data_IF_726683440133
#
_entry.id   IF_726683440133
#
_cell.length_a   1.000
_cell.length_b   1.000
_cell.length_c   1.000
_cell.angle_alpha   90.00
_cell.angle_beta   90.00
_cell.angle_gamma   90.00
#
_symmetry.space_group_name_H-M   'P 1'
#
loop_
_entity.id
_entity.type
_entity.pdbx_description
1 polymer ?
#
# COMPACT_ATOMS: atom_id res chain seq x y z
N UNK A 1 8.29 19.68 -26.41
CA UNK A 1 9.22 20.16 -25.34
C UNK A 1 7.99 19.72 -24.17
N UNK A 2 7.68 18.70 -23.88
CA UNK A 2 6.29 17.76 -22.74
C UNK A 2 6.84 18.95 -21.61
N UNK A 3 5.79 19.55 -20.62
CA UNK A 3 5.78 20.44 -19.72
C UNK A 3 6.39 19.78 -18.50
N UNK A 4 6.99 18.50 -18.14
CA UNK A 4 8.11 17.79 -17.50
C UNK A 4 9.25 18.30 -17.64
N UNK A 5 9.52 18.99 -17.60
CA UNK A 5 11.34 20.16 -17.82
C UNK A 5 10.96 21.32 -16.88
N UNK A 6 9.72 22.12 -17.13
CA UNK A 6 9.60 23.12 -16.81
C UNK A 6 9.69 23.16 -14.94
N UNK A 7 9.54 22.54 -14.59
CA UNK A 7 9.50 22.50 -12.76
C UNK A 7 10.97 21.71 -12.19
N UNK A 8 12.02 21.10 -13.43
CA UNK A 8 13.30 20.33 -13.46
C UNK A 8 14.36 21.40 -12.53
N UNK A 9 14.77 21.61 -11.59
CA UNK A 9 15.37 22.42 -11.04
C UNK A 9 17.06 21.41 -10.54
N UNK A 10 18.29 22.38 -10.40
CA UNK A 10 19.48 21.43 -9.39
C UNK A 10 19.09 21.39 -8.15
N UNK A 11 20.41 20.64 -7.64
CA UNK A 11 20.45 20.54 -6.44
C UNK A 11 21.02 21.68 -5.84
N UNK A 12 20.64 22.54 -4.51
CA UNK A 12 21.36 23.79 -4.10
C UNK A 12 20.57 24.53 -4.56
N UNK A 13 19.01 24.80 -5.85
CA UNK A 13 18.64 25.57 -6.03
C UNK A 13 18.19 26.54 -4.53
N UNK A 14 18.31 27.85 -4.49
CA UNK A 14 17.62 27.92 -3.46
C UNK A 14 15.73 28.56 -3.91
N UNK A 15 15.01 28.56 -2.87
CA UNK A 15 13.49 29.01 -2.98
C UNK A 15 13.12 30.10 -2.11
N UNK A 16 12.86 31.01 -2.21
CA UNK A 16 12.05 32.50 -1.24
C UNK A 16 10.76 32.16 -1.29
N UNK A 17 10.10 32.11 -0.58
CA UNK A 17 8.66 32.37 -0.96
C UNK A 17 8.62 33.73 -0.89
N UNK A 18 7.52 33.88 -1.79
CA UNK A 18 7.18 35.52 -2.14
C UNK A 18 6.83 36.18 -1.04
N UNK A 19 5.70 35.43 -0.35
CA UNK A 19 4.64 36.11 0.79
C UNK A 19 5.30 35.61 2.04
N UNK A 20 5.96 34.81 2.89
CA UNK A 20 6.15 34.05 4.13
C UNK A 20 7.75 34.59 3.89
N UNK A 21 8.54 34.45 2.97
CA UNK A 21 10.09 35.03 3.03
C UNK A 21 10.52 33.80 3.42
N UNK A 22 10.22 32.61 4.06
CA UNK A 22 10.96 31.41 3.74
C UNK A 22 11.88 31.09 2.59
N UNK A 23 12.72 30.33 3.95
CA UNK A 23 14.14 29.82 2.78
C UNK A 23 14.22 28.37 2.45
N UNK A 24 13.96 27.95 0.81
CA UNK A 24 14.34 26.25 1.06
C UNK A 24 15.30 26.03 -0.32
N UNK A 25 16.17 25.23 0.55
CA UNK A 25 17.52 24.64 -0.48
C UNK A 25 17.13 23.20 -1.02
N UNK A 26 16.52 23.27 -2.34
CA UNK A 26 16.52 21.46 -2.97
C UNK A 26 17.68 21.12 -2.74
N UNK A 27 17.70 20.09 -2.51
CA UNK A 27 18.53 18.90 -2.15
C UNK A 27 18.97 17.28 -3.21
N UNK A 28 17.37 16.76 -3.31
CA UNK A 28 17.47 15.81 -4.00
C UNK A 28 15.89 15.61 -5.08
N UNK A 29 15.93 15.56 -6.25
CA UNK A 29 14.70 15.26 -7.13
C UNK A 29 13.80 14.15 -6.20
N UNK A 30 12.98 13.85 -5.91
CA UNK A 30 12.08 13.09 -5.26
C UNK A 30 11.18 11.72 -6.39
N UNK A 31 11.06 12.63 -7.37
CA UNK A 31 9.56 12.49 -8.10
C UNK A 31 9.12 13.69 -9.06
N UNK A 32 8.00 13.17 -10.02
CA UNK A 32 6.96 13.96 -10.54
C UNK A 32 6.01 13.36 -11.08
N UNK A 33 4.93 14.01 -11.08
CA UNK A 33 3.56 13.39 -11.37
C UNK A 33 2.59 14.47 -12.17
N UNK A 34 1.33 14.29 -12.63
CA UNK A 34 0.46 15.00 -12.79
C UNK A 34 -0.01 16.50 -12.72
N UNK A 35 0.70 16.55 -11.69
CA UNK A 35 0.35 17.45 -10.36
C UNK A 35 2.02 18.49 -10.09
N UNK A 36 2.95 18.00 -10.32
CA UNK A 36 4.04 18.54 -9.72
C UNK A 36 5.28 17.98 -9.79
N UNK A 37 6.18 18.65 -9.03
CA UNK A 37 7.63 17.93 -8.97
C UNK A 37 7.65 17.49 -7.24
N UNK A 38 8.05 16.94 -6.57
CA UNK A 38 8.46 16.89 -5.24
C UNK A 38 10.42 16.54 -5.62
N UNK A 39 10.69 17.45 -4.06
CA UNK A 39 11.85 16.98 -4.26
C UNK A 39 12.02 17.31 -2.48
N UNK A 40 13.24 16.70 -2.26
CA UNK A 40 13.91 16.79 -1.23
C UNK A 40 14.34 18.11 -0.74
N UNK A 41 14.19 18.72 0.23
CA UNK A 41 14.69 19.95 1.10
C UNK A 41 15.11 19.96 2.19
N UNK A 42 15.49 21.53 2.26
CA UNK A 42 15.96 22.07 3.92
C UNK A 42 15.94 23.67 4.03
N UNK A 43 15.14 23.50 4.91
CA UNK A 43 15.12 24.38 5.62
C UNK A 43 15.59 25.33 6.31
N UNK A 44 15.79 26.11 7.30
CA UNK A 44 17.07 26.57 8.21
C UNK A 44 17.13 25.61 9.27
N UNK A 45 15.78 24.74 9.66
CA UNK A 45 15.39 24.21 10.46
C UNK A 45 15.54 22.50 10.99
N UNK A 46 14.86 22.12 9.56
CA UNK A 46 14.03 20.83 9.24
C UNK A 46 14.43 20.16 7.88
N UNK A 47 14.44 19.21 7.91
CA UNK A 47 14.44 18.33 6.08
C UNK A 47 12.62 18.25 5.87
N UNK A 48 12.36 18.68 4.21
CA UNK A 48 11.48 18.93 3.97
C UNK A 48 11.24 18.58 2.47
N UNK A 49 9.78 17.78 2.45
CA UNK A 49 9.00 17.73 1.24
C UNK A 49 8.50 18.77 0.33
N UNK A 50 9.22 19.30 -0.47
CA UNK A 50 8.63 20.37 -1.54
C UNK A 50 8.12 20.48 -2.51
N UNK A 51 6.87 20.14 -2.95
CA UNK A 51 5.95 19.82 -3.98
C UNK A 51 5.84 21.46 -4.92
N UNK A 52 6.22 21.67 -5.73
CA UNK A 52 6.32 22.39 -6.99
C UNK A 52 5.37 22.02 -7.85
N UNK A 53 4.32 23.34 -7.73
CA UNK A 53 2.73 22.63 -8.89
C UNK A 53 2.89 23.13 -10.10
N UNK A 54 2.48 22.60 -10.44
CA UNK A 54 1.87 22.78 -12.70
C UNK A 54 1.14 23.50 -12.09
N UNK A 55 -0.47 23.27 -11.44
CA UNK A 55 -1.23 24.40 -11.35
C UNK A 55 -1.87 24.43 -10.05
N UNK A 56 -2.40 25.30 -9.84
CA UNK A 56 -2.22 26.75 -8.81
C UNK A 56 -3.17 26.07 -7.77
N UNK A 57 -4.14 25.86 -8.25
CA UNK A 57 -5.91 25.45 -8.11
C UNK A 57 -5.63 24.08 -7.47
N UNK A 58 -4.94 22.99 -8.01
CA UNK A 58 -4.39 21.41 -7.46
C UNK A 58 -3.88 21.52 -6.22
N UNK A 59 -2.59 22.75 -6.45
CA UNK A 59 -1.89 22.59 -4.88
C UNK A 59 -2.88 23.64 -3.68
N UNK A 60 -3.46 24.51 -3.99
CA UNK A 60 -4.42 24.67 -2.88
C UNK A 60 -5.51 23.75 -2.36
N UNK A 61 -6.06 23.10 -3.73
CA UNK A 61 -6.84 22.19 -3.05
C UNK A 61 -6.16 20.94 -1.82
N UNK A 62 -5.31 20.74 -2.20
CA UNK A 62 -4.37 19.78 -1.75
C UNK A 62 -4.03 20.30 -0.18
N UNK A 63 -3.25 21.85 -0.45
CA UNK A 63 -2.96 22.16 0.37
C UNK A 63 -4.31 22.29 1.95
N UNK A 64 -5.54 22.45 1.52
CA UNK A 64 -6.46 22.84 2.12
C UNK A 64 -7.11 21.44 2.79
N UNK A 65 -6.91 20.40 2.07
CA UNK A 65 -7.27 19.04 2.80
C UNK A 65 -6.12 18.84 3.90
N UNK A 66 -4.76 19.20 3.49
CA UNK A 66 -3.45 19.02 4.72
C UNK A 66 -3.84 19.79 5.96
N UNK A 67 -4.50 20.83 5.54
CA UNK A 67 -4.41 21.91 6.91
C UNK A 67 -5.70 21.21 7.89
N UNK A 68 -7.31 20.93 7.23
CA UNK A 68 -8.11 20.54 8.07
C UNK A 68 -7.44 18.95 8.40
N UNK A 69 -6.77 18.24 7.78
CA UNK A 69 -6.28 16.76 8.45
C UNK A 69 -5.27 17.11 9.62
N UNK A 70 -4.39 18.21 9.48
CA UNK A 70 -3.65 19.08 10.70
C UNK A 70 -4.35 19.23 12.15
N UNK A 71 -5.65 19.73 11.81
CA UNK A 71 -6.43 19.94 13.10
C UNK A 71 -6.86 19.03 13.59
N UNK A 72 -6.46 18.00 12.89
CA UNK A 72 -7.42 16.38 14.14
C UNK A 72 -6.85 16.05 14.66
N UNK A 73 -6.64 15.67 15.78
CA UNK A 73 -5.95 14.76 16.96
C UNK A 73 -5.33 13.72 16.67
N UNK A 74 -4.39 13.51 16.43
CA UNK A 74 -3.98 11.78 16.50
C UNK A 74 -3.33 11.69 15.17
N UNK A 75 -2.99 10.85 15.05
CA UNK A 75 -1.40 9.89 13.93
C UNK A 75 -2.61 10.59 12.52
N UNK A 76 -1.37 11.20 11.88
CA UNK A 76 -2.15 11.95 10.62
C UNK A 76 -1.86 11.17 9.74
N UNK A 77 -2.76 10.95 8.69
CA UNK A 77 -3.03 9.97 7.07
C UNK A 77 -1.30 10.81 6.29
N UNK A 78 -1.48 11.94 5.98
CA UNK A 78 -0.40 12.17 5.35
C UNK A 78 0.61 13.11 6.15
N UNK A 79 1.76 13.93 5.56
CA UNK A 79 2.25 14.52 5.97
C UNK A 79 1.89 15.99 6.53
N UNK A 80 2.35 16.33 7.56
CA UNK A 80 2.08 17.59 8.52
C UNK A 80 2.25 19.12 7.08
N UNK A 81 1.65 19.44 7.45
CA UNK A 81 2.10 21.11 6.23
C UNK A 81 2.65 21.84 7.03
N UNK A 82 3.73 22.54 6.70
CA UNK A 82 4.94 23.50 7.17
C UNK A 82 4.42 24.53 6.74
N UNK A 83 4.63 25.02 5.32
CA UNK A 83 4.18 25.81 4.69
C UNK A 83 3.71 25.76 3.19
N UNK A 84 2.90 27.37 2.46
CA UNK A 84 2.72 27.26 0.92
C UNK A 84 2.89 28.39 0.78
N UNK A 85 3.69 28.57 -0.50
CA UNK A 85 4.10 30.12 -1.04
C UNK A 85 3.73 29.96 -2.82
N UNK A 86 4.16 31.33 -2.92
CA UNK A 86 4.65 31.27 -4.51
C UNK A 86 6.11 31.81 -4.54
N UNK A 87 7.30 31.88 -5.42
CA UNK A 87 7.97 31.23 -5.74
C UNK A 87 8.45 32.07 -6.73
N UNK A 88 8.75 33.40 -7.10
CA UNK A 88 9.26 33.78 -8.18
C UNK A 88 10.29 33.35 -8.65
N UNK A 89 10.39 32.84 -10.21
CA UNK A 89 11.73 32.82 -10.24
C UNK A 89 11.87 32.95 -12.09
N UNK A 90 12.51 34.17 -12.76
CA UNK A 90 12.70 34.96 -13.70
C UNK A 90 11.42 35.37 -14.65
N UNK A 91 10.93 35.96 -13.67
CA UNK A 91 9.31 36.34 -14.43
C UNK A 91 8.03 35.42 -14.25
N UNK A 92 8.44 34.04 -13.39
CA UNK A 92 7.21 32.81 -13.54
C UNK A 92 6.90 32.99 -12.08
N UNK A 93 5.71 32.85 -11.92
CA UNK A 93 5.26 32.16 -10.39
C UNK A 93 5.01 30.72 -10.21
N UNK A 94 5.72 30.55 -9.35
CA UNK A 94 5.52 28.72 -9.52
C UNK A 94 5.11 28.75 -7.72
N UNK A 95 4.25 28.14 -7.97
CA UNK A 95 3.24 27.78 -6.52
C UNK A 95 3.80 26.81 -5.97
N UNK A 96 4.10 26.36 -4.19
CA UNK A 96 4.66 25.38 -3.62
C UNK A 96 4.29 25.17 -2.50
N UNK A 97 4.33 24.12 -1.99
CA UNK A 97 4.39 23.69 -0.91
C UNK A 97 5.53 22.99 0.13
N UNK A 98 5.99 23.06 1.15
CA UNK A 98 6.81 22.78 1.70
C UNK A 98 5.83 21.80 3.21
N UNK A 99 6.57 20.39 3.05
CA UNK A 99 5.83 19.82 3.96
C UNK A 99 6.22 18.79 4.81
N UNK A 100 6.33 18.06 5.42
CA UNK A 100 7.09 16.86 6.02
C UNK A 100 7.48 15.70 5.58
N UNK A 101 9.17 15.48 5.17
CA UNK A 101 9.29 14.57 4.52
C UNK A 101 9.24 13.38 5.08
N UNK A 102 8.50 12.70 4.32
CA UNK A 102 8.19 11.00 4.64
C UNK A 102 9.54 10.11 4.87
N UNK A 103 10.20 9.48 5.71
CA UNK A 103 11.55 8.73 5.28
C UNK A 103 10.80 7.43 5.33
N UNK A 104 10.61 6.68 4.65
CA UNK A 104 10.51 5.10 4.59
C UNK A 104 10.29 4.25 3.17
N UNK A 105 9.61 3.04 3.36
CA UNK A 105 9.57 2.37 2.13
C UNK A 105 8.35 2.70 1.33
N UNK A 106 8.07 2.85 0.52
CA UNK A 106 6.52 2.41 -0.70
C UNK A 106 6.11 1.42 -0.26
N UNK A 107 4.90 1.20 0.13
CA UNK A 107 3.94 0.39 0.16
C UNK A 107 4.00 -0.85 -1.11
N UNK A 108 4.26 -0.43 -2.30
CA UNK A 108 4.29 -1.12 -3.20
C UNK A 108 5.29 -1.96 -3.17
N UNK A 109 6.27 -1.58 -2.51
CA UNK A 109 7.58 -2.67 -2.38
C UNK A 109 7.30 -3.51 -1.09
N UNK A 110 6.93 -2.83 0.14
CA UNK A 110 6.59 -3.94 1.18
C UNK A 110 5.64 -4.74 1.50
N UNK A 111 4.55 -4.89 0.26
CA UNK A 111 3.99 -5.83 0.12
C UNK A 111 4.28 -6.70 -1.01
N UNK A 112 5.41 -6.76 -1.66
CA UNK A 112 6.12 -7.87 -2.04
C UNK A 112 7.04 -8.79 -1.30
N UNK A 113 7.27 -7.97 -0.06
CA UNK A 113 8.51 -8.58 0.90
C UNK A 113 7.68 -9.02 1.93
N UNK A 114 6.80 -8.73 2.23
CA UNK A 114 5.97 -9.00 3.52
C UNK A 114 4.97 -10.24 3.32
N UNK A 115 4.25 -10.56 4.22
CA UNK A 115 3.50 -12.12 4.02
C UNK A 115 2.14 -11.23 3.44
N UNK A 116 1.29 -12.07 3.29
CA UNK A 116 0.19 -11.36 3.44
C UNK A 116 -0.67 -10.49 4.25
N UNK A 117 -0.85 -11.43 5.62
CA UNK A 117 -1.42 -10.74 6.87
C UNK A 117 -0.69 -9.51 7.37
N UNK A 118 0.19 -8.95 6.69
CA UNK A 118 0.54 -7.40 6.58
C UNK A 118 -0.29 -6.41 5.82
N UNK A 119 -0.90 -7.02 5.13
CA UNK A 119 -1.28 -6.32 3.81
C UNK A 119 -3.06 -6.12 4.86
N UNK A 120 -3.32 -7.03 5.12
CA UNK A 120 -4.63 -6.49 6.23
C UNK A 120 -4.47 -5.68 7.08
N UNK A 121 -3.06 -5.94 8.19
CA UNK A 121 -2.80 -5.05 9.06
C UNK A 121 -2.12 -3.50 8.26
N UNK A 122 -2.29 -3.33 7.45
CA UNK A 122 -1.77 -1.80 6.43
C UNK A 122 -3.04 -1.52 6.34
N UNK A 123 -4.27 -2.13 5.66
CA UNK A 123 -5.68 -1.79 4.99
C UNK A 123 -6.54 -1.29 6.26
N UNK A 124 -6.44 -2.55 7.52
CA UNK A 124 -6.91 -1.74 8.72
C UNK A 124 -6.49 -0.71 9.19
N UNK A 125 -5.03 -0.07 9.44
CA UNK A 125 -4.82 1.09 9.30
C UNK A 125 -5.04 2.48 8.50
N UNK A 126 -5.57 2.05 7.00
CA UNK A 126 -5.63 2.90 6.06
C UNK A 126 -7.51 3.00 6.60
N UNK A 127 -8.07 2.07 6.69
CA UNK A 127 -9.15 2.30 7.41
C UNK A 127 -9.84 2.94 8.40
N UNK A 128 -8.96 3.11 9.31
CA UNK A 128 -8.79 4.26 10.54
C UNK A 128 -8.65 5.18 10.04
N UNK A 129 -7.92 5.80 9.05
CA UNK A 129 -7.38 7.48 8.43
C UNK A 129 -8.57 7.72 7.89
N UNK A 130 -8.86 6.96 6.66
CA UNK A 130 -10.15 6.91 5.85
C UNK A 130 -11.59 7.81 6.44
N UNK A 131 -11.45 6.93 7.53
CA UNK A 131 -13.04 7.18 8.26
C UNK A 131 -12.75 8.50 8.88
N UNK A 132 -11.32 9.03 9.50
CA UNK A 132 -11.30 10.49 9.73
C UNK A 132 -11.47 11.49 8.46
N UNK A 133 -10.77 11.06 7.07
CA UNK A 133 -10.66 11.93 6.16
C UNK A 133 -12.31 11.97 5.68
N UNK A 134 -13.10 11.07 5.86
CA UNK A 134 -14.51 11.21 5.03
C UNK A 134 -15.32 11.99 6.24
N UNK A 135 -14.84 11.49 7.43
CA UNK A 135 -15.59 12.74 8.43
C UNK A 135 -15.50 14.37 8.18
N UNK A 136 -14.03 14.57 7.51
CA UNK A 136 -14.18 16.13 7.03
C UNK A 136 -14.26 16.16 5.72
N UNK A 137 -15.05 15.62 5.36
CA UNK A 137 -15.86 15.99 4.19
C UNK A 137 -15.20 15.29 2.43
N UNK A 138 -14.14 14.50 2.56
CA UNK A 138 -13.35 14.65 1.59
C UNK A 138 -13.09 12.77 1.55
N UNK A 139 -12.95 12.44 0.04
CA UNK A 139 -11.95 10.94 -0.10
C UNK A 139 -11.22 10.63 -0.67
N UNK A 140 -10.15 10.24 -0.77
CA UNK A 140 -8.71 10.36 -0.80
C UNK A 140 -8.44 10.20 -2.42
N UNK A 141 -9.60 9.18 -3.37
CA UNK A 141 -9.87 9.56 -4.70
C UNK A 141 -8.80 8.72 -5.62
N UNK A 142 -7.45 8.66 -5.16
CA UNK A 142 -6.48 7.60 -5.87
C UNK A 142 -5.64 6.98 -4.91
N UNK A 143 -6.61 5.96 -4.02
CA UNK A 143 -5.85 5.49 -3.06
C UNK A 143 -5.11 4.57 -4.14
N UNK A 144 -3.85 4.04 -3.66
CA UNK A 144 -2.84 3.05 -4.43
C UNK A 144 -1.55 2.80 -3.34
N UNK A 145 -1.21 1.68 -3.76
CA UNK A 145 0.38 1.13 -3.11
C UNK A 145 1.61 2.26 -3.18
N UNK A 146 1.50 2.65 -4.60
CA UNK A 146 1.93 3.69 -4.66
C UNK A 146 2.38 5.31 -4.22
N UNK A 147 0.96 5.25 -3.78
CA UNK A 147 0.40 7.08 -2.93
C UNK A 147 0.91 6.53 -1.76
N UNK A 148 1.33 5.50 -1.40
CA UNK A 148 1.24 4.92 0.61
C UNK A 148 3.05 4.59 0.85
N UNK A 149 3.04 4.85 1.78
CA UNK A 149 4.49 4.83 2.68
C UNK A 149 4.44 4.05 3.91
N UNK A 150 5.22 3.05 4.09
CA UNK A 150 5.71 2.48 5.36
C UNK A 150 6.31 3.27 6.34
N UNK A 151 5.90 3.60 6.95
CA UNK A 151 7.16 4.35 8.14
C UNK A 151 7.85 3.32 9.26
N UNK A 152 9.10 3.58 9.45
CA UNK A 152 9.93 2.51 10.32
C UNK A 152 10.29 3.35 11.38
N UNK A 153 10.78 2.84 12.18
CA UNK A 153 9.83 1.72 12.97
C UNK A 153 8.77 0.88 13.49
N UNK A 154 7.71 2.38 13.23
CA UNK A 154 6.74 1.99 13.54
C UNK A 154 5.41 0.45 13.00
N UNK A 155 5.75 0.56 11.75
CA UNK A 155 5.05 -0.11 10.21
C UNK A 155 3.97 0.90 10.28
N UNK A 156 3.93 2.08 10.49
CA UNK A 156 2.63 3.10 10.66
C UNK A 156 2.53 3.39 8.76
N UNK A 157 0.96 3.35 8.09
CA UNK A 157 0.97 3.84 7.11
C UNK A 157 0.81 5.04 6.40
N UNK A 158 1.41 5.60 5.62
CA UNK A 158 1.11 7.45 5.54
C UNK A 158 0.85 7.56 4.09
N UNK A 159 -0.25 8.10 3.75
CA UNK A 159 -0.24 8.62 2.27
C UNK A 159 0.74 9.90 1.83
N UNK A 160 1.30 9.77 0.79
CA UNK A 160 2.25 10.64 0.39
C UNK A 160 1.80 12.02 -0.48
N UNK A 161 0.53 12.01 -1.03
CA UNK A 161 -0.43 12.48 -2.02
C UNK A 161 -1.29 13.19 -1.80
N UNK A 162 -1.94 14.05 -1.64
CA UNK A 162 -3.56 14.41 -1.24
C UNK A 162 -3.80 15.06 -2.41
N UNK A 163 -2.93 15.23 -3.74
CA UNK A 163 -3.69 15.71 -4.84
C UNK A 163 -5.23 15.42 -5.81
N UNK A 164 -5.20 13.73 -5.36
CA UNK A 164 -6.45 12.99 -5.82
C UNK A 164 -7.45 13.53 -4.74
N UNK A 165 -7.58 14.09 -3.76
CA UNK A 165 -8.68 14.18 -2.53
C UNK A 165 -9.55 14.98 -3.03
N UNK A 166 -11.16 14.59 -3.00
CA UNK A 166 -12.11 14.88 -3.64
C UNK A 166 -13.39 15.31 -2.67
N UNK A 167 -13.74 15.85 -2.37
CA UNK A 167 -14.83 16.59 -1.48
C UNK A 167 -16.49 15.73 -1.89
N UNK A 168 -16.28 15.15 -1.02
CA UNK A 168 -18.14 14.23 -1.14
C UNK A 168 -18.86 14.98 -2.09
N UNK A 169 -19.31 14.15 -2.65
CA UNK A 169 -20.55 14.90 -3.13
C UNK A 169 -20.00 15.01 -4.99
N UNK A 170 -18.70 14.82 -5.34
CA UNK A 170 -18.12 16.14 -6.23
C UNK A 170 -17.07 14.42 -7.07
N UNK A 171 -16.96 14.65 -8.56
CA UNK A 171 -16.80 13.58 -9.49
C UNK A 171 -14.97 13.40 -8.90
N UNK A 172 -14.79 12.10 -8.54
CA UNK A 172 -13.26 11.93 -8.81
C UNK A 172 -12.47 12.00 -9.86
N UNK A 173 -11.56 12.51 -9.91
CA UNK A 173 -10.79 13.31 -11.78
C UNK A 173 -9.23 12.46 -12.09
N UNK A 174 -9.12 12.50 -10.61
CA UNK A 174 -7.79 11.54 -10.82
C UNK A 174 -7.69 10.17 -9.92
N UNK A 175 -7.51 9.42 -11.24
CA UNK A 175 -7.72 7.85 -10.80
C UNK A 175 -6.72 6.74 -11.42
N UNK A 176 -6.19 5.69 -11.14
CA UNK A 176 -5.91 4.38 -11.84
C UNK A 176 -6.60 3.53 -11.90
N UNK A 177 -6.83 3.19 -12.96
CA UNK A 177 -7.79 2.07 -13.61
C UNK A 177 -8.17 0.80 -12.35
N UNK A 178 -6.74 0.25 -12.07
CA UNK A 178 -7.09 -1.01 -11.05
C UNK A 178 -7.75 -0.73 -10.12
N UNK A 179 -7.80 0.65 -9.38
CA UNK A 179 -8.30 0.92 -8.30
C UNK A 179 -9.48 1.64 -8.09
N UNK A 180 -9.58 1.97 -9.83
CA UNK A 180 -10.99 2.73 -9.78
C UNK A 180 -12.43 2.01 -9.83
N UNK A 181 -13.22 2.27 -8.83
CA UNK A 181 -14.44 1.33 -9.01
C UNK A 181 -15.15 1.62 -10.35
N UNK A 182 -15.56 2.57 -10.84
CA UNK A 182 -15.79 3.35 -12.07
C UNK A 182 -15.14 2.49 -13.48
N UNK A 183 -13.70 2.46 -13.21
CA UNK A 183 -13.18 0.90 -14.25
C UNK A 183 -14.00 -0.11 -14.23
N UNK A 184 -14.04 -0.86 -13.12
CA UNK A 184 -14.88 -2.12 -12.82
C UNK A 184 -16.30 -1.94 -13.20
N UNK A 185 -16.35 -0.60 -13.40
CA UNK A 185 -18.90 -1.21 -13.63
C UNK A 185 -19.33 -1.10 -12.63
N UNK A 186 -18.30 -0.99 -11.38
CA UNK A 186 -19.43 -1.58 -9.88
C UNK A 186 -19.69 -0.23 -8.86
N UNK A 187 -19.39 0.82 -9.76
CA UNK A 187 -20.30 2.24 -9.18
C UNK A 187 -19.69 3.35 -9.59
N UNK A 188 -20.42 4.66 -9.61
CA UNK A 188 -19.62 5.70 -10.24
C UNK A 188 -18.45 6.06 -9.62
N UNK A 189 -17.72 7.20 -9.70
CA UNK A 189 -16.71 7.88 -9.22
C UNK A 189 -17.43 9.03 -8.78
N UNK A 190 -18.27 9.78 -8.08
CA UNK A 190 -19.26 9.93 -7.38
C UNK A 190 -18.18 9.65 -6.34
N UNK A 191 -17.55 11.25 -5.46
CA UNK A 191 -16.40 10.87 -4.04
C UNK A 191 -17.87 10.64 -2.81
N UNK A 192 -17.39 9.35 -2.74
CA UNK A 192 -17.99 8.45 -1.10
C UNK A 192 -17.41 7.97 -0.77
N UNK A 193 -17.50 7.86 0.40
CA UNK A 193 -16.65 6.87 1.59
C UNK A 193 -16.53 5.26 0.74
N UNK A 194 -17.69 4.58 0.15
CA UNK A 194 -17.36 3.44 -0.86
C UNK A 194 -16.15 3.40 -1.93
N UNK A 195 -15.66 4.88 -2.61
CA UNK A 195 -14.86 4.76 -3.91
C UNK A 195 -12.96 4.31 -2.91
N UNK A 196 -13.19 4.93 -1.93
CA UNK A 196 -11.65 4.58 -0.98
C UNK A 196 -11.82 3.23 -0.74
N UNK A 197 -12.89 2.78 -0.01
CA UNK A 197 -13.02 1.27 0.54
C UNK A 197 -12.92 0.23 -0.75
N UNK A 198 -13.38 0.59 -2.21
CA UNK A 198 -13.23 -0.13 -2.89
C UNK A 198 -11.56 -0.46 -3.30
N UNK A 199 -10.77 1.04 -3.26
CA UNK A 199 -9.55 0.86 -3.29
C UNK A 199 -8.64 -0.20 -2.47
N UNK A 200 -8.97 -0.03 -1.06
CA UNK A 200 -8.44 -0.64 -0.23
C UNK A 200 -8.91 -2.42 -0.34
N UNK A 201 -9.56 -2.87 -0.80
CA UNK A 201 -10.05 -4.26 -1.25
C UNK A 201 -9.12 -4.78 -2.43
N UNK A 202 -8.74 -3.67 -3.42
CA UNK A 202 -7.33 -3.68 -4.52
C UNK A 202 -6.87 -4.14 -3.85
N UNK A 203 -5.92 -3.17 -2.90
CA UNK A 203 -4.86 -3.03 -2.45
C UNK A 203 -4.61 -4.54 -1.89
N UNK A 204 -5.70 -5.48 -1.26
CA UNK A 204 -6.06 -7.10 -0.90
C UNK A 204 -5.28 -7.47 -2.21
N UNK A 205 -6.25 -7.53 -3.25
CA UNK A 205 -5.76 -8.38 -4.44
C UNK A 205 -4.36 -8.04 -5.07
N UNK A 206 -4.16 -6.70 -4.89
CA UNK A 206 -2.85 -6.83 -5.65
C UNK A 206 -1.82 -7.63 -4.56
N UNK A 207 -1.88 -7.57 -2.87
CA UNK A 207 -1.10 -8.31 -2.53
C UNK A 207 -1.08 -9.89 -2.38
N UNK A 208 -2.30 -10.14 -2.59
CA UNK A 208 -2.65 -11.24 -2.49
C UNK A 208 -1.81 -12.16 -3.93
N UNK A 209 -2.26 -11.87 -5.23
CA UNK A 209 -1.88 -11.99 -6.64
C UNK A 209 -0.50 -11.40 -7.22
N UNK A 210 0.16 -10.77 -6.29
CA UNK A 210 1.67 -10.11 -6.78
C UNK A 210 1.53 -9.35 -8.02
N UNK A 211 0.10 -9.00 -8.42
CA UNK A 211 0.63 -8.07 -9.50
C UNK A 211 -1.07 -7.76 -10.03
N UNK A 212 -1.33 -6.58 -10.67
CA UNK A 212 -2.50 -6.37 -11.35
C UNK A 212 -3.38 -6.95 -12.15
N UNK A 213 -4.63 -7.33 -12.37
CA UNK A 213 -5.52 -8.36 -12.94
C UNK A 213 -6.19 -7.11 -14.11
N UNK A 214 -6.26 -7.84 -15.14
CA UNK A 214 -7.16 -7.10 -15.93
C UNK A 214 -8.75 -7.75 -15.63
N UNK A 215 -9.62 -6.47 -16.69
CA UNK A 215 -10.99 -6.77 -16.19
C UNK A 215 -11.20 -7.43 -17.42
N UNK A 216 -12.09 -8.73 -17.07
CA UNK A 216 -12.95 -9.37 -18.20
C UNK A 216 -14.15 -9.73 -18.00
N UNK A 217 -14.81 -10.07 -18.92
CA UNK A 217 -16.50 -10.71 -18.76
C UNK A 217 -17.06 -9.42 -17.86
N UNK A 218 -17.95 -10.45 -17.11
CA UNK A 218 -18.82 -9.46 -15.79
C UNK A 218 -17.86 -9.75 -14.63
N UNK A 219 -17.05 -8.00 -14.17
CA UNK A 219 -16.05 -7.62 -13.40
C UNK A 219 -16.50 -7.88 -11.67
N UNK A 220 -18.16 -8.04 -11.52
CA UNK A 220 -18.72 -7.98 -10.39
C UNK A 220 -18.21 -9.71 -9.91
N UNK A 221 -18.32 -10.30 -11.05
CA UNK A 221 -18.67 -11.98 -10.91
C UNK A 221 -17.02 -12.54 -10.87
N UNK A 222 -16.04 -11.31 -11.61
CA UNK A 222 -14.63 -11.53 -11.52
C UNK A 222 -13.47 -11.83 -10.35
N UNK A 223 -14.24 -10.53 -9.66
CA UNK A 223 -13.79 -10.17 -8.11
C UNK A 223 -14.43 -11.28 -6.87
N UNK A 224 -15.66 -11.60 -6.67
CA UNK A 224 -16.42 -12.48 -6.46
C UNK A 224 -16.11 -13.50 -6.18
N UNK A 225 -15.63 -14.46 -7.46
CA UNK A 225 -15.49 -15.65 -7.23
C UNK A 225 -13.20 -15.85 -7.31
N UNK A 226 -12.38 -14.55 -7.55
CA UNK A 226 -11.51 -14.70 -7.25
C UNK A 226 -11.30 -14.85 -5.59
N UNK A 227 -11.97 -13.93 -5.12
CA UNK A 227 -11.95 -13.63 -3.24
C UNK A 227 -12.32 -15.14 -3.00
N UNK A 228 -13.23 -16.21 -3.54
CA UNK A 228 -13.57 -17.63 -3.02
C UNK A 228 -12.91 -18.39 -3.48
N UNK A 229 -11.57 -18.48 -4.34
CA UNK A 229 -10.53 -19.01 -4.86
C UNK A 229 -9.62 -18.84 -4.50
N UNK A 230 -8.76 -17.62 -4.59
CA UNK A 230 -7.39 -17.42 -3.90
C UNK A 230 -7.31 -18.06 -2.60
N UNK A 231 -6.23 -18.56 -2.01
CA UNK A 231 -6.29 -19.31 -0.49
C UNK A 231 -5.84 -17.69 0.13
N UNK A 232 -5.31 -16.85 -0.02
CA UNK A 232 -5.22 -15.69 0.55
C UNK A 232 -6.18 -15.15 1.43
N UNK A 233 -7.20 -14.82 0.37
CA UNK A 233 -8.72 -13.94 0.09
C UNK A 233 -10.09 -14.55 0.56
N UNK A 234 -9.89 -15.99 0.49
CA UNK A 234 -10.98 -16.67 1.02
C UNK A 234 -11.32 -16.53 2.64
N UNK A 235 -10.32 -15.81 3.62
CA UNK A 235 -10.44 -15.38 4.77
C UNK A 235 -11.34 -14.42 4.86
N UNK A 236 -10.86 -13.37 3.89
CA UNK A 236 -11.77 -12.30 3.96
C UNK A 236 -12.98 -12.06 2.37
N UNK A 237 -13.65 -13.28 2.32
CA UNK A 237 -14.53 -13.16 0.97
C UNK A 237 -15.33 -12.11 1.57
N UNK A 238 -16.15 -12.22 2.87
CA UNK A 238 -17.52 -11.75 3.66
C UNK A 238 -16.91 -10.20 3.34
N UNK A 239 -15.61 -9.78 3.63
CA UNK A 239 -15.56 -8.12 3.56
C UNK A 239 -15.27 -7.97 2.45
N UNK A 240 -14.55 -8.66 1.11
CA UNK A 240 -14.23 -8.23 -0.11
C UNK A 240 -16.08 -8.35 -1.09
N UNK A 241 -16.39 -9.25 -0.60
CA UNK A 241 -18.15 -9.70 -1.14
C UNK A 241 -18.45 -8.03 -0.93
N UNK A 242 -19.04 -7.77 0.56
CA UNK A 242 -19.92 -6.53 1.16
C UNK A 242 -19.22 -5.72 0.41
N UNK A 243 -17.61 -5.12 0.03
CA UNK A 243 -17.46 -4.08 -0.51
C UNK A 243 -17.62 -3.89 -2.09
N UNK A 244 -17.68 -5.17 -3.06
CA UNK A 244 -17.90 -5.02 -4.02
C UNK A 244 -19.09 -4.65 -4.28
N UNK A 245 -20.19 -5.35 -3.71
CA UNK A 245 -21.48 -5.04 -3.86
C UNK A 245 -21.81 -3.62 -2.99
N UNK A 246 -21.02 -2.72 -3.03
CA UNK A 246 -21.43 -1.57 -2.11
C UNK A 246 -21.93 -1.44 -0.46
N UNK A 247 -22.10 -2.55 -0.22
CA UNK A 247 -22.85 -2.37 1.22
C UNK A 247 -22.39 -1.64 2.10
N UNK A 248 -20.91 -1.10 2.36
CA UNK A 248 -20.44 -0.78 3.03
C UNK A 248 -20.62 1.12 2.74
N UNK A 249 -20.76 1.87 4.02
CA UNK A 249 -20.92 3.30 4.10
C UNK A 249 -20.60 3.89 4.59
N UNK A 250 -19.16 3.49 5.48
CA UNK A 250 -18.51 3.88 6.38
C UNK A 250 -17.16 2.76 6.63
N UNK A 251 -15.90 3.63 6.47
CA UNK A 251 -14.48 3.09 6.66
C UNK A 251 -14.60 2.12 7.95
N UNK A 252 -15.35 2.90 8.96
CA UNK A 252 -15.79 1.90 10.45
C UNK A 252 -15.88 0.71 10.49
N UNK A 253 -17.02 0.88 9.63
CA UNK A 253 -18.03 -0.36 9.61
C UNK A 253 -16.77 -1.39 8.56
N UNK A 254 -16.25 -1.79 7.56
CA UNK A 254 -15.48 -2.57 6.78
C UNK A 254 -14.20 -2.92 7.74
N UNK A 255 -13.56 -1.56 8.55
CA UNK A 255 -12.82 -2.11 9.30
C UNK A 255 -12.88 -3.24 10.69
N UNK A 256 -14.31 -2.87 10.93
CA UNK A 256 -14.61 -4.31 12.40
C UNK A 256 -15.15 -5.10 11.84
N UNK A 257 -15.52 -5.37 10.49
CA UNK A 257 -15.90 -7.04 9.94
C UNK A 257 -14.02 -7.49 9.38
N UNK A 258 -12.87 -6.67 8.70
CA UNK A 258 -12.28 -7.07 8.46
C UNK A 258 -11.37 -7.92 9.67
N UNK A 259 -11.50 -6.79 10.67
CA UNK A 259 -10.45 -7.22 12.23
C UNK A 259 -11.05 -8.56 12.50
N UNK A 260 -12.62 -8.83 12.50
CA UNK A 260 -13.36 -9.65 13.13
C UNK A 260 -12.55 -10.92 12.16
N UNK A 261 -12.81 -11.09 10.63
CA UNK A 261 -12.05 -12.04 9.58
C UNK A 261 -10.67 -12.42 10.31
N UNK A 262 -10.02 -11.31 10.00
CA UNK A 262 -8.82 -11.73 10.78
C UNK A 262 -8.20 -12.36 12.10
N UNK A 263 -9.19 -12.14 13.07
CA UNK A 263 -8.85 -12.94 14.18
C UNK A 263 -9.23 -14.01 14.17
N UNK A 264 -10.50 -14.24 13.42
CA UNK A 264 -11.30 -15.75 13.15
C UNK A 264 -10.29 -16.40 12.30
N UNK A 265 -9.61 -15.90 11.81
CA UNK A 265 -8.67 -16.46 10.73
C UNK A 265 -7.21 -17.00 11.64
N UNK A 266 -6.93 -16.43 12.31
CA UNK A 266 -5.46 -16.72 13.32
C UNK A 266 -6.08 -17.71 14.05
N UNK A 267 -7.58 -17.51 14.93
CA UNK A 267 -8.00 -18.65 15.91
C UNK A 267 -8.39 -20.44 15.07
N UNK A 268 -8.25 -19.74 13.65
CA UNK A 268 -8.59 -21.49 12.92
C UNK A 268 -6.92 -22.28 12.89
N UNK A 269 -6.08 -20.87 12.35
CA UNK A 269 -4.92 -21.78 11.97
C UNK A 269 -4.30 -21.94 13.42
N UNK A 270 -4.24 -21.61 14.57
CA UNK A 270 -4.25 -22.11 15.88
C UNK A 270 -4.47 -23.00 16.04
N UNK A 271 -5.57 -23.23 15.88
CA UNK A 271 -6.54 -24.42 16.03
C UNK A 271 -6.31 -25.97 15.36
N UNK A 272 -5.71 -25.58 13.79
CA UNK A 272 -5.03 -26.80 13.07
C UNK A 272 -4.53 -27.85 13.97
N UNK A 273 -4.71 -29.18 13.98
CA UNK A 273 -3.64 -29.82 14.91
C UNK A 273 -2.89 -30.07 14.04
N UNK A 274 -1.54 -30.12 14.75
CA UNK A 274 -0.05 -30.18 14.15
C UNK A 274 -0.21 -31.70 13.69
N UNK A 275 -0.61 -32.81 13.77
CA UNK A 275 -0.73 -34.02 13.01
C UNK A 275 -0.35 -33.95 11.62
N UNK A 276 -0.11 -32.90 10.64
CA UNK A 276 0.30 -33.32 9.83
C UNK A 276 1.77 -33.29 9.28
N UNK A 277 2.82 -32.69 10.95
CA UNK A 277 4.31 -32.63 10.02
C UNK A 277 4.70 -33.55 10.99
N UNK A 278 3.76 -34.26 11.92
CA UNK A 278 4.62 -35.94 12.44
C UNK A 278 4.04 -37.05 11.40
N UNK A 279 3.13 -36.63 10.74
CA UNK A 279 2.81 -37.89 9.68
C UNK A 279 4.20 -37.70 8.61
N UNK A 280 4.63 -36.34 8.01
CA UNK A 280 5.79 -36.33 6.76
C UNK A 280 6.99 -36.88 7.72
N UNK A 281 6.88 -36.54 9.01
CA UNK A 281 8.19 -37.17 9.76
C UNK A 281 8.63 -38.48 9.77
N UNK A 282 7.12 -39.32 10.26
CA UNK A 282 7.14 -40.52 10.58
C UNK A 282 7.40 -41.14 8.76
N UNK A 283 6.86 -40.67 7.71
CA UNK A 283 6.71 -40.99 6.47
C UNK A 283 8.69 -40.91 5.76
N UNK A 284 8.55 -39.83 6.18
CA UNK A 284 10.51 -40.16 5.81
C UNK A 284 11.87 -40.57 6.91
N UNK A 285 11.35 -40.85 7.78
CA UNK A 285 12.00 -41.84 9.02
C UNK A 285 11.90 -43.05 8.47
N UNK A 286 10.56 -43.75 7.80
CA UNK A 286 10.30 -44.96 7.29
C UNK A 286 11.22 -45.49 5.79
N UNK A 287 11.11 -44.46 5.42
CA UNK A 287 12.26 -43.88 4.03
C UNK A 287 13.67 -44.46 4.45
N UNK A 288 14.37 -43.31 5.17
CA UNK A 288 15.43 -43.52 5.35
C UNK A 288 15.83 -44.84 6.14
N UNK A 289 15.17 -45.48 7.07
CA UNK A 289 15.67 -46.48 7.14
C UNK A 289 15.57 -47.94 6.49
N UNK A 290 14.55 -47.86 5.28
CA UNK A 290 14.62 -48.90 4.73
C UNK A 290 15.84 -49.08 3.55
N UNK A 291 16.05 -48.18 3.51
CA UNK A 291 17.79 -47.63 2.83
C UNK A 291 18.97 -47.92 3.57
N UNK A 292 18.74 -47.57 4.88
CA UNK A 292 20.31 -48.09 5.90
C UNK A 292 19.89 -49.45 5.74
N UNK A 293 18.91 -50.44 6.19
CA UNK A 293 18.85 -51.65 6.17
C UNK A 293 19.43 -51.99 5.36
N UNK A 294 19.01 -51.40 3.81
CA UNK A 294 19.34 -52.36 2.29
C UNK A 294 20.91 -52.04 1.97
N UNK A 295 21.69 -51.25 2.56
CA UNK A 295 22.96 -50.67 2.35
C UNK A 295 24.01 -51.63 3.40
N UNK A 296 23.33 -51.93 4.59
CA UNK A 296 24.02 -52.57 5.53
C UNK A 296 23.75 -54.00 5.15
N UNK A 297 23.22 -54.73 4.94
CA UNK A 297 22.60 -56.25 3.72
C UNK A 297 23.45 -56.41 2.96
N UNK A 298 23.76 -55.24 2.12
CA UNK A 298 24.76 -55.06 0.75
C UNK A 298 26.22 -55.45 1.10
N UNK A 299 26.59 -54.21 2.59
CA UNK A 299 27.72 -54.64 2.83
C UNK A 299 28.31 -55.64 3.51
N UNK A 300 27.24 -56.32 4.27
CA UNK A 300 27.38 -58.15 4.93
C UNK A 300 27.65 -58.84 3.95
N UNK A 301 27.08 -58.60 2.76
CA UNK A 301 27.00 -60.03 1.49
C UNK A 301 28.94 -59.25 1.08
N UNK A 302 28.85 -58.62 0.76
CA UNK A 302 30.54 -58.33 0.14
C UNK A 302 31.77 -59.12 1.29
N UNK A 303 31.34 -58.58 2.31
CA UNK A 303 32.58 -58.80 3.59
C UNK A 303 32.26 -60.26 3.98
N UNK A 304 30.95 -61.39 3.59
CA UNK A 304 30.92 -62.59 3.81
C UNK A 304 31.80 -63.51 2.62
N UNK A 305 31.74 -62.43 1.42
CA UNK A 305 31.98 -63.25 0.15
C UNK A 305 33.67 -62.93 0.27
N UNK A 306 34.07 -61.43 0.71
CA UNK A 306 35.24 -61.50 0.95
C UNK A 306 36.09 -62.68 1.96
N UNK A 307 35.64 -62.65 2.78
CA UNK A 307 35.92 -63.89 3.73
C UNK A 307 36.22 -65.24 3.19
N UNK A 308 35.15 -65.46 1.95
CA UNK A 308 35.43 -67.28 1.51
C UNK A 308 36.45 -66.59 0.75
N UNK A 309 36.22 -65.92 0.14
CA UNK A 309 37.43 -65.76 -1.24
C UNK A 309 39.31 -65.55 -0.75
N UNK A 310 39.10 -65.01 0.44
CA UNK A 310 40.74 -64.69 0.95
C UNK A 310 40.90 -65.66 2.21
N UNK A 311 40.25 -65.91 3.10
CA UNK A 311 40.38 -66.54 4.19
C UNK A 311 40.20 -68.30 4.26
N UNK A 312 39.37 -68.68 3.37
CA UNK A 312 39.29 -70.32 3.21
C UNK A 312 40.32 -70.25 1.20
#
# INVERSE_FOLDING_TARGET
MTGLDELRFASGTLIEGKWHKQHYRLIKWLGSGAQGTVYLGRSSTRTVAIKLAKDRESLISEVNVLKRFGELQGHSLGPSLYDHDDWLIKGKIISFCAMEFLDGVPLSEALKRKPFDWAVVYVLQLLTQLQQLHHIGFVFGDLKPENLILMDPGHTVRCLDFGGATKLGRSVREYTEFYDRGYWGIGGRRAEPSYDLFACVMILYYAALGKRIERSGNPEQQLIQLAKTEPMLIPFQRVIVNTVKGRYTEAAQMRRDLLQDMMTNKRNEQQRPVQNVQRKRAKTNKESWKSAWLTASILLTAYILFVIIYVM
#
